data_IF_079066901312
#
_entry.id   IF_079066901312
#
_cell.length_a   1.000
_cell.length_b   1.000
_cell.length_c   1.000
_cell.angle_alpha   90.00
_cell.angle_beta   90.00
_cell.angle_gamma   90.00
#
_symmetry.space_group_name_H-M   'P 1'
#
loop_
_entity.id
_entity.type
_entity.pdbx_description
1 polymer ?
#
# COMPACT_ATOMS: atom_id res chain seq x y z
N UNK A 1 9.54 36.60 -1.10
CA UNK A 1 8.23 35.66 -0.31
C UNK A 1 8.84 34.38 -0.90
N UNK A 2 9.34 33.20 -0.16
CA UNK A 2 10.05 32.16 -1.08
C UNK A 2 8.96 31.34 0.22
N UNK A 3 7.94 30.33 -0.63
CA UNK A 3 7.58 29.24 -0.25
C UNK A 3 8.21 27.96 -0.36
N UNK A 4 8.75 27.59 1.06
CA UNK A 4 9.24 26.14 0.57
C UNK A 4 8.21 25.49 1.22
N UNK A 5 7.45 24.78 0.59
CA UNK A 5 6.29 23.98 0.70
C UNK A 5 6.77 22.40 1.18
N UNK A 6 6.64 22.50 2.70
CA UNK A 6 7.18 21.42 3.54
C UNK A 6 7.13 19.75 2.75
N UNK A 7 7.90 18.95 2.17
CA UNK A 7 7.99 17.88 2.20
C UNK A 7 8.31 17.51 2.98
N UNK A 8 7.08 17.53 4.34
CA UNK A 8 8.10 16.69 5.77
C UNK A 8 8.42 15.22 5.50
N UNK A 9 9.54 14.94 5.37
CA UNK A 9 9.98 13.38 5.14
C UNK A 9 9.32 13.14 6.43
N UNK A 10 8.53 12.69 6.56
CA UNK A 10 8.06 11.62 7.78
C UNK A 10 9.37 10.49 8.39
N UNK A 11 10.20 10.94 9.43
CA UNK A 11 11.50 10.45 9.68
C UNK A 11 10.78 9.18 10.23
N UNK A 12 11.15 7.95 9.24
CA UNK A 12 10.37 7.05 9.67
C UNK A 12 11.76 6.13 10.64
N UNK A 13 11.20 4.78 11.33
CA UNK A 13 12.06 4.68 12.65
C UNK A 13 13.12 3.82 11.48
N UNK A 14 14.33 3.71 11.76
CA UNK A 14 15.55 3.50 11.03
C UNK A 14 15.58 1.98 11.07
N UNK A 15 15.76 1.48 9.81
CA UNK A 15 15.94 -0.01 9.61
C UNK A 15 17.14 -0.34 8.53
N UNK A 16 17.48 -1.34 8.91
CA UNK A 16 18.61 -2.29 8.14
C UNK A 16 17.43 -3.32 6.98
N UNK A 17 18.14 -3.72 5.80
CA UNK A 17 17.29 -4.51 5.22
C UNK A 17 18.35 -5.85 4.98
N UNK A 18 17.73 -6.96 5.55
CA UNK A 18 18.26 -8.11 5.65
C UNK A 18 17.59 -9.29 4.14
N UNK A 19 18.67 -10.01 3.91
CA UNK A 19 18.15 -11.25 3.00
C UNK A 19 18.19 -12.48 3.44
N UNK A 20 16.94 -13.09 3.54
CA UNK A 20 16.58 -14.10 4.53
C UNK A 20 17.25 -15.48 3.40
N UNK A 21 17.66 -16.69 4.16
CA UNK A 21 18.06 -17.66 3.16
C UNK A 21 16.79 -18.66 3.25
N UNK A 22 15.71 -18.39 3.83
CA UNK A 22 14.25 -19.43 4.27
C UNK A 22 13.66 -18.88 3.05
N UNK A 23 13.58 -17.51 2.72
CA UNK A 23 12.14 -17.40 1.84
C UNK A 23 13.12 -16.53 0.68
N UNK A 24 14.15 -16.33 0.62
CA UNK A 24 15.10 -15.29 -0.60
C UNK A 24 14.45 -14.41 -0.55
N UNK A 25 13.88 -13.63 0.31
CA UNK A 25 13.28 -11.93 0.13
C UNK A 25 13.72 -11.12 1.28
N UNK A 26 13.88 -10.24 1.09
CA UNK A 26 14.96 -8.87 1.30
C UNK A 26 13.45 -8.33 2.65
N UNK A 27 14.08 -8.62 3.86
CA UNK A 27 12.93 -8.19 4.78
C UNK A 27 14.15 -6.75 5.46
N UNK A 28 13.06 -5.73 6.00
CA UNK A 28 13.75 -4.84 6.82
C UNK A 28 13.30 -4.95 8.29
N UNK A 29 14.47 -5.26 9.21
CA UNK A 29 14.40 -5.17 10.65
C UNK A 29 15.39 -4.07 11.48
N UNK A 30 14.44 -3.45 12.14
CA UNK A 30 14.86 -2.17 13.37
C UNK A 30 15.77 -2.29 13.28
N UNK A 31 16.68 -1.51 13.54
CA UNK A 31 18.04 -1.34 13.94
C UNK A 31 18.24 -2.09 15.50
N UNK A 32 17.32 -1.57 16.77
CA UNK A 32 17.07 -2.26 18.19
C UNK A 32 17.05 -3.84 18.05
N UNK A 33 16.30 -4.39 16.67
CA UNK A 33 15.83 -5.98 16.52
C UNK A 33 17.08 -6.98 15.93
N UNK A 34 18.13 -5.36 15.08
CA UNK A 34 19.11 -5.64 14.89
C UNK A 34 20.23 -5.81 15.84
N UNK A 35 20.42 -4.69 17.06
CA UNK A 35 20.82 -5.63 17.91
C UNK A 35 20.80 -6.35 19.05
N UNK A 36 19.35 -6.56 19.12
CA UNK A 36 18.53 -7.62 20.11
C UNK A 36 18.84 -9.62 19.27
N UNK A 37 18.84 -9.58 17.75
CA UNK A 37 19.13 -10.31 17.54
C UNK A 37 20.72 -10.63 17.43
N UNK A 38 21.31 -10.13 17.06
CA UNK A 38 23.53 -10.15 16.83
C UNK A 38 23.71 -11.45 17.56
N UNK A 39 23.01 -11.82 18.89
CA UNK A 39 23.98 -12.62 19.80
C UNK A 39 23.23 -14.61 18.91
N UNK A 40 22.12 -14.22 18.49
CA UNK A 40 21.54 -15.23 18.40
C UNK A 40 21.57 -15.67 17.32
N UNK A 41 21.99 -14.95 15.75
CA UNK A 41 22.33 -14.82 14.38
C UNK A 41 20.76 -14.96 13.93
N UNK A 42 19.46 -14.30 14.49
CA UNK A 42 18.14 -14.52 13.90
C UNK A 42 17.72 -12.77 14.44
N UNK A 43 16.69 -12.71 13.40
CA UNK A 43 16.13 -11.08 13.54
C UNK A 43 15.09 -10.78 13.34
N UNK A 44 13.96 -10.30 14.36
CA UNK A 44 12.87 -10.38 13.93
C UNK A 44 12.87 -9.01 13.34
N UNK A 45 12.12 -9.47 11.59
CA UNK A 45 11.77 -8.26 11.02
C UNK A 45 10.80 -7.57 11.26
N UNK A 46 10.57 -6.37 10.60
CA UNK A 46 9.12 -5.69 10.72
C UNK A 46 7.90 -6.13 10.33
N UNK A 47 8.07 -7.18 9.76
CA UNK A 47 6.87 -8.01 9.15
C UNK A 47 6.57 -9.02 10.16
N UNK A 48 7.22 -8.77 11.37
CA UNK A 48 7.23 -10.61 12.33
C UNK A 48 8.16 -11.39 12.01
N UNK A 49 8.67 -11.83 11.12
CA UNK A 49 9.33 -12.49 10.55
C UNK A 49 10.59 -12.79 10.60
N UNK A 50 11.22 -14.43 11.69
CA UNK A 50 12.33 -14.22 11.79
C UNK A 50 13.26 -15.04 11.32
N UNK A 51 14.10 -13.65 10.75
CA UNK A 51 15.15 -14.01 9.46
C UNK A 51 16.61 -14.19 9.82
N UNK A 52 16.95 -15.71 9.45
CA UNK A 52 17.92 -15.74 9.12
C UNK A 52 19.01 -15.49 7.72
N UNK A 53 19.83 -14.56 8.17
CA UNK A 53 20.55 -13.44 7.47
C UNK A 53 20.95 -14.26 5.83
N UNK A 54 21.19 -14.38 4.81
CA UNK A 54 21.86 -14.72 3.63
C UNK A 54 23.12 -14.21 3.92
N UNK A 55 24.28 -14.97 3.61
CA UNK A 55 25.71 -14.94 3.03
C UNK A 55 25.97 -13.40 2.59
N UNK A 56 26.83 -12.34 2.69
CA UNK A 56 26.51 -10.77 2.15
C UNK A 56 27.59 -11.39 0.13
N UNK A 57 27.57 -12.88 0.29
CA UNK A 57 28.16 -13.10 -1.27
C UNK A 57 26.81 -13.52 -1.95
N UNK A 58 25.67 -14.00 -1.46
CA UNK A 58 24.37 -14.44 -1.96
C UNK A 58 23.92 -13.24 -2.93
N UNK A 59 23.16 -13.42 -4.05
CA UNK A 59 22.28 -12.15 -4.15
C UNK A 59 21.38 -11.72 -3.98
N UNK A 60 21.13 -10.36 -3.64
CA UNK A 60 20.46 -9.41 -3.34
C UNK A 60 19.03 -10.06 -3.05
N UNK A 61 17.93 -10.73 -2.23
CA UNK A 61 16.73 -11.20 -1.93
C UNK A 61 15.29 -9.77 -2.71
N UNK A 62 14.63 -10.51 -2.66
CA UNK A 62 13.47 -9.57 -3.21
C UNK A 62 12.67 -8.85 -2.39
N UNK A 63 12.37 -7.48 -2.35
CA UNK A 63 12.03 -6.93 -1.66
C UNK A 63 10.53 -7.59 -0.35
N UNK A 64 10.36 -8.10 0.56
CA UNK A 64 9.04 -7.93 1.05
C UNK A 64 8.28 -7.06 1.13
N UNK A 65 6.97 -7.47 0.13
CA UNK A 65 5.99 -6.76 0.51
C UNK A 65 5.62 -5.90 1.70
N UNK A 66 5.29 -7.02 2.87
CA UNK A 66 4.75 -6.65 3.95
C UNK A 66 5.63 -5.74 4.70
N UNK A 67 7.23 -5.31 4.62
CA UNK A 67 7.86 -4.91 4.93
C UNK A 67 7.55 -3.72 3.85
N UNK A 68 7.97 -3.51 3.21
CA UNK A 68 7.19 -2.57 2.22
C UNK A 68 6.31 -1.83 2.33
N UNK A 69 5.28 -2.01 2.74
CA UNK A 69 3.77 -1.50 3.28
C UNK A 69 4.24 -0.85 4.44
N UNK A 70 4.76 -1.61 5.47
CA UNK A 70 4.87 -0.77 6.99
C UNK A 70 6.09 0.32 6.19
N UNK A 71 7.14 0.20 5.44
CA UNK A 71 7.72 1.90 5.54
C UNK A 71 7.12 2.83 5.22
N UNK A 72 5.92 2.92 4.44
CA UNK A 72 4.78 3.93 3.88
C UNK A 72 3.48 4.06 4.73
N UNK A 73 4.12 4.91 6.23
CA UNK A 73 3.15 5.10 7.32
C UNK A 73 2.35 6.42 7.05
N UNK A 74 2.15 7.03 5.62
CA UNK A 74 0.95 7.50 4.81
C UNK A 74 -0.16 6.90 4.93
N UNK A 75 -0.56 5.64 5.83
CA UNK A 75 -1.99 5.02 5.65
C UNK A 75 -2.04 4.60 6.93
N UNK A 76 -1.34 5.29 7.60
CA UNK A 76 -2.57 5.52 9.24
C UNK A 76 -3.32 6.10 8.83
N UNK A 77 -4.50 5.74 9.08
CA UNK A 77 -5.94 5.67 8.74
C UNK A 77 -6.72 6.68 9.27
N UNK A 78 -6.56 8.05 9.31
CA UNK A 78 -7.71 9.16 9.49
C UNK A 78 -9.09 8.87 9.93
N UNK A 79 -9.45 8.41 10.31
CA UNK A 79 -10.60 7.52 10.72
C UNK A 79 -12.48 8.34 10.17
N UNK A 80 -11.76 8.96 9.02
CA UNK A 80 -12.97 9.31 8.09
C UNK A 80 -12.57 9.00 6.73
N UNK A 81 -11.53 8.30 6.33
CA UNK A 81 -11.17 8.51 4.77
C UNK A 81 -10.66 7.09 3.94
N UNK A 82 -12.05 6.19 4.03
CA UNK A 82 -12.32 5.52 2.92
C UNK A 82 -13.54 5.48 2.13
N UNK A 83 -13.78 4.78 1.57
CA UNK A 83 -13.28 5.24 -0.14
C UNK A 83 -14.27 6.12 -1.28
N UNK A 84 -13.35 7.12 -1.67
CA UNK A 84 -13.20 7.71 -3.19
C UNK A 84 -13.70 6.52 -4.20
N UNK A 85 -13.06 5.52 -4.32
CA UNK A 85 -12.76 4.61 -5.50
C UNK A 85 -14.60 3.70 -5.32
N UNK A 86 -14.68 3.63 -3.80
CA UNK A 86 -15.64 2.41 -4.07
C UNK A 86 -17.25 3.54 -4.06
N UNK A 87 -17.17 4.70 -3.58
CA UNK A 87 -17.92 5.99 -3.79
C UNK A 87 -18.11 5.70 -5.13
N UNK A 88 -17.18 5.88 -5.86
CA UNK A 88 -17.13 6.40 -7.67
C UNK A 88 -17.64 5.25 -8.28
N UNK A 89 -17.59 3.80 -7.96
CA UNK A 89 -18.46 2.77 -8.31
C UNK A 89 -19.75 2.38 -8.47
N UNK A 90 -20.35 3.42 -7.51
CA UNK A 90 -21.82 2.83 -6.43
C UNK A 90 -22.38 4.31 -7.58
N UNK A 91 -21.84 5.53 -7.53
CA UNK A 91 -22.45 6.90 -8.26
C UNK A 91 -22.29 6.04 -9.83
N UNK A 92 -21.29 5.50 -10.32
CA UNK A 92 -20.92 5.56 -11.78
C UNK A 92 -22.54 4.64 -12.28
N UNK A 93 -22.66 3.48 -11.28
CA UNK A 93 -23.54 2.43 -11.55
C UNK A 93 -25.03 3.07 -11.45
N UNK A 94 -25.40 3.53 -10.44
CA UNK A 94 -26.51 4.97 -10.31
C UNK A 94 -26.43 6.02 -11.63
N UNK A 95 -25.31 6.43 -12.09
CA UNK A 95 -25.58 7.54 -13.48
C UNK A 95 -26.03 6.30 -14.56
N UNK A 96 -25.17 5.48 -15.23
CA UNK A 96 -25.98 4.22 -15.26
C UNK A 96 -27.47 3.81 -15.95
N UNK A 97 -27.92 4.03 -14.73
CA UNK A 97 -29.60 3.61 -14.64
C UNK A 97 -29.72 4.79 -14.73
N UNK A 98 -29.78 6.24 -14.34
CA UNK A 98 -30.90 7.07 -14.85
C UNK A 98 -30.77 7.18 -16.17
N UNK A 99 -29.17 7.31 -16.79
CA UNK A 99 -29.55 6.98 -18.37
C UNK A 99 -30.29 6.21 -19.09
N UNK A 100 -30.27 5.24 -18.81
CA UNK A 100 -30.54 4.43 -20.10
C UNK A 100 -32.09 4.14 -19.64
N UNK A 101 -32.80 5.06 -18.10
CA UNK A 101 -33.93 5.26 -18.12
C UNK A 101 -34.51 6.73 -18.77
N UNK A 102 -33.44 7.77 -18.83
CA UNK A 102 -33.72 8.90 -19.71
C UNK A 102 -33.84 8.47 -21.36
N UNK A 103 -33.47 7.53 -21.76
CA UNK A 103 -33.44 7.30 -23.11
C UNK A 103 -34.47 6.55 -23.80
N UNK A 104 -35.34 5.52 -22.81
CA UNK A 104 -35.83 4.74 -22.90
C UNK A 104 -37.21 5.83 -22.30
N UNK A 105 -37.43 6.78 -22.16
CA UNK A 105 -38.41 8.14 -21.76
C UNK A 105 -38.30 8.91 -23.04
N UNK A 106 -37.40 9.30 -23.64
CA UNK A 106 -37.43 9.87 -24.68
C UNK A 106 -37.71 9.27 -26.08
N UNK A 107 -37.49 7.62 -26.27
CA UNK A 107 -37.57 7.00 -27.31
C UNK A 107 -39.32 6.39 -27.04
N UNK A 108 -40.41 6.79 -25.90
CA UNK A 108 -41.72 6.84 -26.85
C UNK A 108 -42.07 7.71 -26.69
N UNK A 109 -41.58 8.71 -27.25
CA UNK A 109 -42.59 10.06 -28.04
C UNK A 109 -41.85 10.02 -29.21
N UNK A 110 -42.12 8.84 -30.07
CA UNK A 110 -42.35 8.89 -31.63
C UNK A 110 -44.04 8.81 -31.72
N UNK A 111 -44.62 10.21 -31.83
CA UNK A 111 -46.28 10.34 -32.55
C UNK A 111 -46.17 9.17 -33.78
N UNK A 112 -46.58 8.40 -34.10
CA UNK A 112 -47.34 7.63 -35.12
C UNK A 112 -48.08 8.88 -35.53
N UNK A 113 -48.03 9.62 -36.84
CA UNK A 113 -49.21 9.85 -37.62
C UNK A 113 -49.41 9.37 -38.45
N UNK A 114 -50.80 9.06 -39.00
CA UNK A 114 -51.56 8.87 -39.89
C UNK A 114 -51.80 9.70 -40.86
#
# INVERSE_FOLDING_TARGET
>A
MNGQNGARTAAGVPTTSMSSVVDGLAHDVEDTEVVAGRSRGRYVAMCGADVAPAALTAPSGRVCRSCAALRCPELTDEPGQRPARAARRAQSRWLMACSAIMRTALGHQAPVWS
#
